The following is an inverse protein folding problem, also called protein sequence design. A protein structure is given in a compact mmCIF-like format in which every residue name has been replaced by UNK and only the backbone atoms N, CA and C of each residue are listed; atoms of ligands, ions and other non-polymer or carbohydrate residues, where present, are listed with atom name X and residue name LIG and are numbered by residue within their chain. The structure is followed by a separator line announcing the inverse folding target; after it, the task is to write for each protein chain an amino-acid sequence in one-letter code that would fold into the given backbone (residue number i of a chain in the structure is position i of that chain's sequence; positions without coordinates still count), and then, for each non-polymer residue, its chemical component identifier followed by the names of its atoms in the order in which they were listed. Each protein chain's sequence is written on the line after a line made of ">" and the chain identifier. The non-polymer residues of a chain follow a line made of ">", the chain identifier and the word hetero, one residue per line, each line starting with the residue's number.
data_IF_202498399514
#
_entry.id   IF_202498399514
#
_cell.length_a   1.000
_cell.length_b   1.000
_cell.length_c   1.000
_cell.angle_alpha   90.00
_cell.angle_beta   90.00
_cell.angle_gamma   90.00
#
_symmetry.space_group_name_H-M   'P 1'
#
loop_
_entity.id
_entity.type
_entity.pdbx_description
1 polymer ?
#
# COMPACT_ATOMS: atom_id res chain seq x y z
N UNK A 1 24.69 53.31 6.38
CA UNK A 1 24.92 52.12 6.85
C UNK A 1 25.09 50.78 6.11
N UNK A 2 26.52 50.80 5.43
CA UNK A 2 26.40 49.84 4.61
C UNK A 2 27.12 48.69 5.67
N UNK A 3 27.34 47.24 5.89
CA UNK A 3 28.59 46.65 5.96
C UNK A 3 28.40 45.08 5.31
N UNK A 4 28.63 44.97 4.71
CA UNK A 4 29.12 43.60 3.92
C UNK A 4 30.51 42.95 5.00
N UNK A 5 30.87 41.91 5.36
CA UNK A 5 31.62 40.77 5.80
C UNK A 5 31.80 39.38 5.47
N UNK A 6 31.94 38.38 4.23
CA UNK A 6 32.86 38.31 4.75
C UNK A 6 33.81 36.71 5.99
N UNK A 7 34.26 35.83 5.90
CA UNK A 7 34.41 34.96 4.98
C UNK A 7 34.69 33.74 6.04
N UNK A 8 34.91 32.42 5.39
CA UNK A 8 36.50 31.36 5.03
C UNK A 8 35.86 30.20 4.39
N UNK A 9 36.31 29.89 3.38
CA UNK A 9 36.78 28.41 2.86
C UNK A 9 37.64 27.32 3.69
N UNK A 10 37.03 26.33 3.43
CA UNK A 10 38.20 25.25 3.61
C UNK A 10 37.80 24.58 2.37
N UNK A 11 39.15 24.18 1.69
CA UNK A 11 39.26 23.69 0.61
C UNK A 11 40.43 22.88 1.54
N UNK A 12 40.27 21.45 1.36
CA UNK A 12 41.69 20.21 1.52
C UNK A 12 41.72 19.70 0.06
N UNK A 13 43.18 19.33 -0.35
CA UNK A 13 43.30 18.92 -2.05
C UNK A 13 43.28 17.13 -2.04
N UNK A 14 42.81 17.50 -3.58
CA UNK A 14 43.36 15.87 -4.65
C UNK A 14 44.21 15.12 -3.72
N UNK A 15 43.62 13.65 -3.61
CA UNK A 15 44.22 12.61 -4.21
C UNK A 15 43.78 11.42 -5.05
N UNK A 16 44.67 11.11 -6.02
CA UNK A 16 43.75 10.17 -7.29
C UNK A 16 43.43 9.00 -6.74
N UNK A 17 42.13 8.61 -6.89
CA UNK A 17 41.84 7.59 -7.52
C UNK A 17 41.24 7.32 -8.91
N UNK A 18 40.93 6.92 -9.50
CA UNK A 18 39.93 6.75 -10.76
C UNK A 18 39.08 5.44 -11.01
N UNK A 19 38.64 5.08 -9.98
CA UNK A 19 37.47 3.99 -10.33
C UNK A 19 36.05 3.96 -9.22
N UNK A 20 35.01 4.29 -9.49
CA UNK A 20 33.77 4.28 -8.75
C UNK A 20 33.22 5.08 -7.96
N UNK A 21 33.13 6.56 -8.21
CA UNK A 21 31.43 6.81 -7.86
C UNK A 21 30.63 6.42 -8.45
N UNK A 22 30.26 5.08 -8.00
CA UNK A 22 28.70 4.79 -7.80
C UNK A 22 28.39 4.94 -6.68
N UNK A 23 27.61 7.14 -7.36
CA UNK A 23 26.44 7.32 -6.64
C UNK A 23 25.23 6.55 -6.67
N UNK A 24 25.20 5.70 -5.78
CA UNK A 24 23.98 4.43 -5.21
C UNK A 24 22.93 5.64 -5.02
N UNK A 25 22.67 6.03 -6.26
CA UNK A 25 20.97 6.88 -6.25
C UNK A 25 20.33 5.94 -5.36
N UNK A 26 20.26 6.25 -3.81
CA UNK A 26 18.62 5.39 -3.20
C UNK A 26 17.77 5.99 -3.81
N UNK A 27 16.97 4.85 -4.79
CA UNK A 27 15.92 5.19 -5.62
C UNK A 27 14.82 5.66 -3.52
N UNK A 28 14.20 6.89 -3.85
CA UNK A 28 13.09 6.84 -2.85
C UNK A 28 11.89 6.30 -3.50
N UNK A 29 11.33 5.59 -2.84
CA UNK A 29 10.29 4.57 -2.92
C UNK A 29 9.30 5.40 -2.72
N UNK A 30 7.84 4.96 -3.57
CA UNK A 30 6.91 5.74 -3.97
C UNK A 30 5.75 5.55 -3.01
N UNK A 31 5.13 6.28 -2.17
CA UNK A 31 4.49 5.68 -1.17
C UNK A 31 2.51 5.79 -1.86
N UNK A 32 1.80 4.86 -1.48
CA UNK A 32 0.57 5.31 -1.08
C UNK A 32 -0.43 5.16 -0.38
N UNK A 33 -1.30 5.66 0.57
CA UNK A 33 -1.68 5.49 1.70
C UNK A 33 -3.41 4.78 0.95
N UNK A 34 -3.35 3.67 1.52
CA UNK A 34 -4.95 2.84 1.50
C UNK A 34 -6.01 2.73 2.63
N UNK A 35 -7.15 3.71 2.76
CA UNK A 35 -7.94 3.45 3.37
C UNK A 35 -8.96 2.69 3.34
N UNK A 36 -9.25 2.01 4.15
CA UNK A 36 -10.75 0.85 4.57
C UNK A 36 -11.99 1.28 5.59
N UNK A 37 -12.91 1.33 4.91
CA UNK A 37 -14.01 1.60 5.78
C UNK A 37 -14.92 0.33 5.25
N UNK A 38 -15.35 -0.67 6.17
CA UNK A 38 -16.15 -1.76 6.74
C UNK A 38 -17.20 -1.31 6.46
N UNK A 39 -18.16 -1.98 5.58
CA UNK A 39 -19.51 -1.24 5.48
C UNK A 39 -20.67 -2.76 5.97
N UNK A 40 -19.94 -3.79 5.87
CA UNK A 40 -20.84 -5.03 6.26
C UNK A 40 -19.95 -5.93 7.02
N UNK A 41 -20.44 -7.26 7.71
CA UNK A 41 -19.93 -8.62 8.52
C UNK A 41 -19.67 -8.42 9.86
N UNK A 42 -19.40 -8.70 10.22
CA UNK A 42 -18.83 -8.85 11.75
C UNK A 42 -17.84 -7.36 12.62
N UNK A 43 -17.20 -6.89 11.83
CA UNK A 43 -16.43 -5.77 11.95
C UNK A 43 -17.10 -4.37 11.08
N UNK A 44 -18.85 -4.57 10.44
CA UNK A 44 -18.74 -3.47 10.01
C UNK A 44 -18.72 -2.06 10.96
N UNK A 45 -18.45 -1.38 10.27
CA UNK A 45 -17.97 0.37 10.90
C UNK A 45 -16.45 0.42 11.32
N UNK A 46 -16.04 -0.82 11.09
CA UNK A 46 -14.37 -0.51 11.89
C UNK A 46 -13.54 0.16 10.35
N UNK A 47 -12.39 0.54 10.67
CA UNK A 47 -11.72 1.13 9.80
C UNK A 47 -10.14 0.85 9.49
N UNK A 48 -9.30 0.77 8.75
CA UNK A 48 -8.38 0.36 8.42
C UNK A 48 -7.25 1.55 7.76
N UNK A 49 -5.97 1.56 8.02
CA UNK A 49 -5.21 2.26 6.44
C UNK A 49 -3.81 1.34 6.30
N UNK A 50 -4.10 0.94 5.34
CA UNK A 50 -2.60 0.67 4.69
C UNK A 50 -1.57 1.58 4.46
N UNK A 51 -0.24 1.33 4.48
CA UNK A 51 0.85 2.22 3.75
C UNK A 51 1.41 1.56 2.56
N UNK A 52 1.78 1.83 1.48
CA UNK A 52 2.07 0.67 0.25
C UNK A 52 3.52 1.34 -0.02
N UNK A 53 4.59 0.38 -0.17
CA UNK A 53 5.53 1.39 -0.87
C UNK A 53 6.03 0.74 -1.87
N UNK A 54 6.49 1.06 -3.57
CA UNK A 54 7.18 0.30 -4.42
C UNK A 54 8.34 1.13 -4.77
N UNK A 55 9.15 0.26 -5.82
CA UNK A 55 10.33 1.15 -6.69
C UNK A 55 10.10 2.17 -7.42
N UNK A 56 10.06 3.46 -7.97
CA UNK A 56 9.58 3.69 -9.12
C UNK A 56 10.20 3.50 -10.23
N UNK A 57 11.74 2.97 -10.09
CA UNK A 57 12.54 2.89 -11.18
C UNK A 57 12.14 1.85 -12.16
N UNK A 58 11.30 0.60 -11.34
CA UNK A 58 10.90 -0.50 -12.49
C UNK A 58 9.73 -0.16 -13.01
N UNK A 59 9.01 1.04 -13.28
CA UNK A 59 7.88 1.46 -13.72
C UNK A 59 8.24 2.36 -15.11
N UNK A 60 7.68 2.42 -16.10
CA UNK A 60 7.74 2.86 -17.49
C UNK A 60 6.90 4.21 -17.69
N UNK A 61 6.01 4.30 -16.61
CA UNK A 61 4.43 5.10 -16.59
C UNK A 61 4.13 5.49 -17.52
N UNK A 62 3.68 4.59 -18.40
CA UNK A 62 2.50 4.27 -20.01
C UNK A 62 1.77 3.14 -19.46
N UNK A 63 0.36 3.43 -20.14
CA UNK A 63 -0.08 1.94 -20.14
C UNK A 63 -0.68 1.35 -18.63
N UNK A 64 -0.80 0.11 -18.53
CA UNK A 64 -1.22 -0.72 -17.48
C UNK A 64 0.20 -1.38 -17.21
N UNK A 65 0.60 -1.43 -15.61
CA UNK A 65 1.94 -2.31 -14.98
C UNK A 65 2.00 -2.96 -13.73
N UNK A 66 2.38 -3.54 -13.30
CA UNK A 66 2.65 -4.76 -12.53
C UNK A 66 3.54 -4.15 -11.53
N UNK A 67 3.30 -4.17 -10.44
CA UNK A 67 5.02 -4.49 -9.48
C UNK A 67 4.36 -5.56 -8.51
N UNK A 68 4.96 -6.53 -8.59
CA UNK A 68 4.64 -7.81 -7.80
C UNK A 68 5.40 -7.94 -6.36
N UNK A 69 6.52 -6.92 -5.89
CA UNK A 69 7.29 -6.92 -4.96
C UNK A 69 7.00 -5.55 -4.12
N UNK A 70 5.42 -4.40 -4.21
CA UNK A 70 5.80 -3.91 -2.88
C UNK A 70 5.42 -4.04 -1.86
N UNK A 71 6.29 -3.21 -1.03
CA UNK A 71 5.97 -3.53 0.86
C UNK A 71 4.72 -2.93 1.53
N UNK A 72 3.94 -3.61 1.88
CA UNK A 72 2.72 -3.11 2.55
C UNK A 72 2.65 -3.29 4.04
N UNK A 73 1.93 -2.13 4.97
CA UNK A 73 2.17 -2.25 6.21
C UNK A 73 0.24 -2.14 6.70
N UNK A 74 -0.38 -2.77 7.19
CA UNK A 74 -1.52 -2.41 7.21
C UNK A 74 -2.14 -2.39 8.62
N UNK A 75 -2.49 -1.49 9.12
CA UNK A 75 -3.35 -0.98 10.75
C UNK A 75 -4.51 -1.35 10.13
N UNK A 76 -5.38 -2.90 11.41
CA UNK A 76 -6.87 -2.81 11.33
C UNK A 76 -6.75 -3.67 12.74
N UNK A 77 -8.04 -3.06 13.47
CA UNK A 77 -8.31 -3.98 14.81
C UNK A 77 -7.41 -3.49 15.56
N UNK A 78 -6.58 -2.89 15.72
CA UNK A 78 -5.49 -2.50 16.59
C UNK A 78 -3.84 -3.19 16.44
N UNK A 79 -4.10 -4.31 15.28
CA UNK A 79 -3.02 -4.86 14.55
C UNK A 79 -2.43 -3.60 13.38
N UNK A 80 -1.02 -4.36 13.04
CA UNK A 80 -0.08 -4.03 12.20
C UNK A 80 0.23 -5.31 11.87
N UNK A 81 -0.20 -5.48 10.38
CA UNK A 81 0.26 -6.70 9.63
C UNK A 81 1.44 -5.99 8.25
N UNK A 82 1.83 -6.50 8.16
CA UNK A 82 3.38 -6.35 6.91
C UNK A 82 3.09 -7.31 5.72
N UNK A 83 4.07 -6.95 4.61
CA UNK A 83 4.11 -8.00 3.90
C UNK A 83 4.59 -7.72 2.45
N UNK A 84 4.26 -8.13 1.49
CA UNK A 84 4.79 -8.38 0.21
C UNK A 84 2.73 -8.42 -0.07
N UNK A 85 2.71 -6.93 -1.55
CA UNK A 85 1.80 -7.29 -2.27
C UNK A 85 1.71 -7.27 -3.74
N UNK A 86 0.66 -7.03 -4.63
CA UNK A 86 0.93 -6.61 -5.91
C UNK A 86 0.58 -5.57 -6.02
N UNK A 87 0.82 -4.40 -7.12
CA UNK A 87 0.04 -2.94 -7.11
C UNK A 87 0.37 -2.84 -9.16
N UNK A 88 -1.17 -2.42 -9.33
CA UNK A 88 -1.55 -1.92 -10.26
C UNK A 88 -1.24 -0.62 -10.80
N UNK A 89 -0.62 -0.14 -11.55
CA UNK A 89 -0.38 1.24 -12.26
C UNK A 89 -1.07 1.01 -13.49
N UNK A 90 -1.84 2.29 -13.39
CA UNK A 90 -2.16 3.43 -15.16
C UNK A 90 -1.26 4.42 -15.17
N UNK A 91 -0.86 4.45 -16.29
CA UNK A 91 -0.32 5.78 -16.60
C UNK A 91 0.98 5.83 -15.64
N UNK A 92 1.36 5.40 -15.01
CA UNK A 92 2.47 5.66 -13.59
C UNK A 92 1.55 6.10 -12.51
N UNK A 93 0.16 5.70 -12.69
CA UNK A 93 -0.47 6.15 -11.25
C UNK A 93 -1.04 5.04 -10.57
N UNK A 94 -0.78 5.11 -9.10
CA UNK A 94 -1.51 4.25 -8.44
C UNK A 94 -2.84 3.27 -8.90
N UNK A 95 -3.22 2.45 -9.12
CA UNK A 95 -4.55 2.27 -9.75
C UNK A 95 -5.22 0.87 -8.75
N UNK A 96 -4.79 -0.34 -7.98
CA UNK A 96 -4.77 -1.22 -7.36
C UNK A 96 -3.75 -1.55 -6.64
N UNK A 97 -4.07 -2.49 -5.36
CA UNK A 97 -3.38 -2.73 -4.14
C UNK A 97 -4.10 -4.22 -4.49
N UNK A 98 -3.41 -5.33 -4.82
CA UNK A 98 -3.53 -7.07 -4.70
C UNK A 98 -2.85 -7.62 -3.57
N UNK A 99 -3.42 -7.97 -2.20
CA UNK A 99 -3.12 -8.44 -1.24
C UNK A 99 -3.87 -9.21 -0.37
N UNK A 100 -3.32 -10.35 0.04
CA UNK A 100 -3.94 -11.11 1.02
C UNK A 100 -3.35 -11.15 2.42
N UNK A 101 -3.74 -11.44 3.05
CA UNK A 101 -3.12 -11.61 4.63
C UNK A 101 -4.20 -12.04 5.71
N UNK A 102 -3.33 -12.32 6.69
CA UNK A 102 -4.37 -12.70 7.95
C UNK A 102 -3.78 -12.00 9.30
N UNK A 103 -5.06 -11.44 9.60
CA UNK A 103 -4.89 -10.98 11.17
C UNK A 103 -5.79 -12.20 12.27
N UNK A 104 -5.54 -11.58 14.05
CA UNK A 104 -6.48 -12.23 14.48
C UNK A 104 -7.44 -11.20 15.20
N UNK A 105 -8.44 -11.68 16.21
CA UNK A 105 -9.69 -11.19 16.43
C UNK A 105 -8.89 -10.95 17.76
N UNK A 106 -9.84 -10.32 18.69
CA UNK A 106 -9.66 -10.10 19.83
C UNK A 106 -9.97 -11.33 20.80
N UNK A 107 -10.36 -12.42 20.43
CA UNK A 107 -10.88 -13.64 20.92
C UNK A 107 -9.48 -14.62 20.53
N UNK A 108 -8.31 -13.73 20.12
CA UNK A 108 -7.49 -15.11 19.48
C UNK A 108 -7.78 -15.50 18.40
N UNK A 109 -9.13 -15.79 17.92
CA UNK A 109 -9.10 -16.88 16.17
C UNK A 109 -8.59 -15.41 15.13
N UNK A 110 -8.09 -16.18 14.63
CA UNK A 110 -7.29 -16.21 13.12
C UNK A 110 -8.68 -15.76 12.06
N UNK A 111 -8.29 -14.80 11.18
CA UNK A 111 -9.34 -14.30 9.93
C UNK A 111 -8.32 -14.00 9.26
N UNK A 112 -8.87 -14.09 7.84
CA UNK A 112 -7.90 -13.92 6.23
C UNK A 112 -8.82 -13.42 5.88
N UNK A 113 -8.04 -11.63 5.38
CA UNK A 113 -8.32 -10.62 5.00
C UNK A 113 -7.67 -10.39 3.05
N UNK A 114 -8.57 -9.50 2.20
CA UNK A 114 -7.63 -9.37 1.06
C UNK A 114 -8.35 -7.94 0.35
N UNK A 115 -7.42 -7.37 -0.28
CA UNK A 115 -7.47 -5.90 -1.11
C UNK A 115 -7.38 -6.24 -2.46
N UNK A 116 -8.80 -6.53 -2.98
CA UNK A 116 -9.11 -6.79 -4.44
C UNK A 116 -8.33 -7.98 -5.07
N UNK A 117 -8.33 -8.99 -4.03
CA UNK A 117 -7.80 -10.60 -4.39
C UNK A 117 -7.92 -11.47 -3.04
N UNK A 118 -8.22 -12.53 -3.11
CA UNK A 118 -8.21 -13.93 -2.76
C UNK A 118 -9.56 -14.50 -2.53
N UNK A 119 -10.73 -13.35 -2.85
CA UNK A 119 -11.90 -13.63 -3.03
C UNK A 119 -12.59 -13.77 -4.22
N UNK A 120 -13.10 -14.45 -4.80
CA UNK A 120 -14.50 -14.49 -5.92
C UNK A 120 -15.19 -13.03 -5.60
N UNK A 121 -15.38 -12.04 -6.72
CA UNK A 121 -16.61 -11.38 -6.52
C UNK A 121 -18.52 -11.68 -6.30
N UNK A 122 -18.07 -12.66 -6.96
CA UNK A 122 -19.49 -13.49 -6.91
C UNK A 122 -20.08 -13.94 -5.14
N UNK A 123 -18.99 -13.83 -5.00
CA UNK A 123 -19.26 -14.42 -3.10
C UNK A 123 -19.40 -13.64 -2.25
N UNK A 124 -19.39 -12.52 -2.49
CA UNK A 124 -20.43 -11.25 -2.15
C UNK A 124 -21.83 -10.91 -2.52
N UNK A 125 -23.02 -11.29 -1.54
CA UNK A 125 -24.00 -11.46 -2.03
C UNK A 125 -24.95 -10.30 -1.29
N UNK A 126 -24.34 -9.84 -0.37
CA UNK A 126 -25.16 -8.94 0.32
C UNK A 126 -25.84 -7.56 -0.42
N UNK A 127 -26.63 -6.71 -0.64
CA UNK A 127 -27.06 -5.38 -1.00
C UNK A 127 -25.97 -4.29 -0.97
N UNK A 128 -25.00 -4.42 0.07
CA UNK A 128 -24.29 -3.46 0.70
C UNK A 128 -22.82 -3.74 -0.03
N UNK A 129 -22.82 -4.88 -0.60
CA UNK A 129 -21.91 -5.09 -1.22
C UNK A 129 -21.55 -5.28 -2.97
N UNK A 130 -22.77 -4.13 -3.51
CA UNK A 130 -22.79 -4.83 -5.08
C UNK A 130 -21.68 -4.39 -5.69
N UNK A 131 -21.21 -2.58 -4.98
CA UNK A 131 -19.87 -2.32 -5.69
C UNK A 131 -18.89 -3.24 -6.27
N UNK A 132 -18.64 -4.00 -5.46
CA UNK A 132 -17.85 -5.49 -5.52
C UNK A 132 -18.02 -6.05 -7.01
N UNK A 133 -19.17 -6.35 -6.84
CA UNK A 133 -19.71 -7.00 -8.36
C UNK A 133 -19.63 -6.42 -9.47
N UNK A 134 -19.62 -4.87 -9.78
CA UNK A 134 -19.38 -3.97 -10.50
C UNK A 134 -18.18 -3.72 -10.61
N UNK A 135 -17.39 -4.04 -10.44
CA UNK A 135 -15.97 -4.06 -10.43
C UNK A 135 -14.67 -3.26 -10.00
N UNK A 136 -15.74 -2.12 -8.64
CA UNK A 136 -15.03 -1.45 -7.83
C UNK A 136 -14.24 -2.47 -6.50
N UNK A 137 -13.11 -1.30 -6.29
CA UNK A 137 -11.90 -1.90 -5.52
C UNK A 137 -12.67 -2.10 -3.89
N UNK A 138 -11.99 -3.16 -3.63
CA UNK A 138 -12.83 -3.90 -1.80
C UNK A 138 -11.55 -4.09 -1.46
N UNK A 139 -11.95 -4.12 -0.07
CA UNK A 139 -11.43 -4.73 1.21
C UNK A 139 -12.40 -5.91 1.29
N UNK A 140 -12.19 -7.54 1.52
CA UNK A 140 -12.90 -7.96 2.08
C UNK A 140 -12.35 -9.34 2.99
N UNK A 141 -13.19 -9.53 3.95
CA UNK A 141 -12.61 -10.74 5.03
C UNK A 141 -13.66 -11.70 5.60
N UNK A 142 -12.97 -13.04 5.69
CA UNK A 142 -13.99 -14.64 6.54
C UNK A 142 -13.03 -15.15 7.33
N UNK A 143 -13.58 -15.49 8.50
CA UNK A 143 -13.09 -16.63 9.61
C UNK A 143 -13.28 -18.01 9.07
N UNK A 144 -12.13 -18.55 9.51
CA UNK A 144 -11.77 -19.82 9.01
C UNK A 144 -13.03 -20.52 9.03
N UNK A 145 -13.45 -21.59 8.02
CA UNK A 145 -14.29 -22.58 8.20
C UNK A 145 -15.91 -21.46 7.70
N UNK A 146 -15.96 -20.20 7.17
CA UNK A 146 -17.18 -19.26 6.58
C UNK A 146 -16.91 -19.15 5.39
N UNK A 147 -18.27 -18.71 4.75
CA UNK A 147 -18.22 -17.80 3.81
C UNK A 147 -17.50 -16.46 4.12
N UNK A 148 -17.58 -15.28 2.92
CA UNK A 148 -17.27 -13.90 3.32
C UNK A 148 -18.54 -13.73 4.22
N UNK A 149 -17.57 -13.31 4.92
CA UNK A 149 -17.89 -12.72 6.19
C UNK A 149 -18.50 -11.00 5.81
N UNK A 150 -18.10 -10.24 5.51
CA UNK A 150 -17.89 -8.58 5.21
C UNK A 150 -17.26 -8.30 4.50
N UNK A 151 -17.12 -6.77 3.96
CA UNK A 151 -16.76 -6.17 2.59
C UNK A 151 -16.53 -4.63 3.50
N UNK A 152 -15.68 -3.86 2.96
CA UNK A 152 -15.29 -2.88 2.59
C UNK A 152 -14.79 -2.12 1.44
N UNK A 153 -14.98 -0.77 1.36
CA UNK A 153 -14.57 0.39 0.77
C UNK A 153 -13.24 0.71 0.69
N UNK A 154 -12.57 0.90 -0.07
CA UNK A 154 -11.03 1.08 -0.59
C UNK A 154 -11.23 2.78 -1.01
N UNK A 155 -10.02 3.13 -0.31
CA UNK A 155 -9.66 4.73 -0.57
C UNK A 155 -8.41 4.77 -1.07
N UNK A 156 -7.73 5.61 -2.24
CA UNK A 156 -6.35 6.02 -2.10
C UNK A 156 -5.89 7.20 -2.22
N UNK A 157 -4.90 7.74 -1.51
CA UNK A 157 -4.45 8.80 -1.23
C UNK A 157 -3.19 8.95 -0.94
N UNK A 158 -2.04 10.07 -1.66
CA UNK A 158 -1.22 9.80 -0.67
C UNK A 158 -0.98 10.35 0.94
N UNK A 159 0.14 10.30 1.18
CA UNK A 159 0.30 10.00 2.68
C UNK A 159 0.38 11.36 3.37
N UNK A 160 -0.18 11.42 4.39
CA UNK A 160 0.06 13.16 4.73
C UNK A 160 1.10 13.10 5.73
#
# INVERSE_FOLDING_TARGET
>A
MYSIKMILRAFIALLVFPHFLNAQVANELTQKQVNVDVISGTYQGEKGTALVSYDPSKIKGVGEEVVNDALVSFKFLNQTVNGKAQVTLKDGKFKDLLWVASIKNKEGNSFNFGFNSGFNRYQFGRFSESFIRNGDSYFGYLFPDTYVDGAGTITYSDPK
#
